data_IF_052438803104
#
_entry.id   IF_052438803104
#
_cell.length_a   1.000
_cell.length_b   1.000
_cell.length_c   1.000
_cell.angle_alpha   90.00
_cell.angle_beta   90.00
_cell.angle_gamma   90.00
#
_symmetry.space_group_name_H-M   'P 1'
#
loop_
_entity.id
_entity.type
_entity.pdbx_description
1 polymer ?
#
# COMPACT_ATOMS: atom_id res chain seq x y z
N UNK A 1 -1.13 -9.30 18.98
CA UNK A 1 -0.22 -9.62 18.74
C UNK A 1 -0.16 -9.87 17.21
N UNK A 2 -0.61 -9.58 16.60
CA UNK A 2 0.39 -9.07 15.60
C UNK A 2 1.48 -8.92 14.38
N UNK A 3 1.07 -10.28 13.82
CA UNK A 3 2.04 -10.94 12.86
C UNK A 3 0.64 -10.84 11.70
N UNK A 4 0.74 -9.53 11.12
CA UNK A 4 0.44 -9.33 10.21
C UNK A 4 1.73 -9.67 9.62
N UNK A 5 1.80 -11.08 8.84
CA UNK A 5 3.05 -11.71 8.24
C UNK A 5 3.48 -11.05 7.24
N UNK A 6 4.78 -10.64 7.73
CA UNK A 6 5.14 -9.47 6.57
C UNK A 6 6.24 -11.64 5.65
N UNK A 7 5.65 -10.95 4.73
CA UNK A 7 6.54 -12.58 3.58
C UNK A 7 8.22 -12.23 3.96
N UNK A 8 8.46 -13.00 4.43
CA UNK A 8 10.17 -13.16 4.18
C UNK A 8 10.49 -13.21 2.54
N UNK A 9 10.91 -12.47 2.54
CA UNK A 9 11.38 -11.80 0.87
C UNK A 9 11.81 -13.00 0.22
N UNK A 10 11.49 -13.11 -0.85
CA UNK A 10 11.58 -14.58 -2.28
C UNK A 10 12.79 -14.49 -1.74
N UNK A 11 13.50 -13.83 -1.79
CA UNK A 11 15.26 -13.89 -1.99
C UNK A 11 16.02 -14.45 -0.99
N UNK A 12 15.17 -14.90 0.07
CA UNK A 12 15.25 -15.82 1.33
C UNK A 12 15.34 -17.32 0.77
N UNK A 13 14.81 -17.11 -0.85
CA UNK A 13 14.60 -18.84 -0.68
C UNK A 13 12.91 -19.60 -0.32
N UNK A 14 12.75 -20.24 -0.98
CA UNK A 14 11.07 -21.21 -0.82
C UNK A 14 10.73 -21.83 0.43
N UNK A 15 11.90 -22.40 1.23
CA UNK A 15 12.03 -22.82 2.44
C UNK A 15 11.69 -21.48 3.58
N UNK A 16 11.70 -20.00 3.24
CA UNK A 16 11.46 -19.53 4.29
C UNK A 16 9.90 -18.79 4.46
N UNK A 17 8.87 -19.33 3.57
CA UNK A 17 7.61 -18.83 3.63
C UNK A 17 6.81 -19.61 5.16
N UNK A 18 6.36 -18.05 5.63
CA UNK A 18 5.85 -18.38 6.38
C UNK A 18 4.19 -18.51 6.14
N UNK A 19 3.10 -19.23 7.05
CA UNK A 19 2.75 -19.51 6.68
C UNK A 19 0.91 -18.66 6.61
N UNK A 20 1.34 -17.02 7.35
CA UNK A 20 0.49 -16.05 7.28
C UNK A 20 1.16 -14.94 6.45
N UNK A 21 1.07 -15.26 5.69
CA UNK A 21 1.27 -14.10 4.43
C UNK A 21 0.31 -13.22 3.94
N UNK A 22 0.12 -12.06 4.07
CA UNK A 22 -0.55 -10.99 3.12
C UNK A 22 -0.52 -11.16 1.81
N UNK A 23 -1.60 -11.88 1.30
CA UNK A 23 -1.08 -12.59 -0.21
C UNK A 23 -2.04 -11.63 -0.76
N UNK A 24 -1.58 -10.83 -2.05
CA UNK A 24 -2.13 -9.89 -2.78
C UNK A 24 -1.73 -10.37 -4.17
N UNK A 25 -2.76 -10.53 -5.02
CA UNK A 25 -2.40 -11.28 -6.75
C UNK A 25 -1.93 -10.18 -7.39
N UNK A 26 -1.10 -10.49 -8.02
CA UNK A 26 -0.04 -9.65 -9.02
C UNK A 26 -0.80 -8.42 -9.65
N UNK A 27 -1.96 -9.38 -9.93
CA UNK A 27 -3.11 -8.50 -10.92
C UNK A 27 -4.03 -7.40 -10.40
N UNK A 28 -4.29 -7.84 -8.93
CA UNK A 28 -5.31 -6.64 -8.30
C UNK A 28 -4.55 -5.87 -7.97
N UNK A 29 -2.83 -6.12 -7.45
CA UNK A 29 -2.06 -4.46 -7.29
C UNK A 29 -1.93 -3.78 -8.93
N UNK A 30 -2.00 -4.42 -9.80
CA UNK A 30 -1.64 -3.32 -11.11
C UNK A 30 -3.29 -2.96 -11.70
N UNK A 31 -4.30 -3.60 -11.24
CA UNK A 31 -5.36 -2.53 -11.18
C UNK A 31 -5.72 -1.52 -9.79
N UNK A 32 -5.01 -1.89 -8.86
CA UNK A 32 -4.46 -0.76 -7.91
C UNK A 32 -4.24 0.30 -8.20
N UNK A 33 -2.79 0.47 -8.82
CA UNK A 33 -2.03 1.45 -9.26
C UNK A 33 -1.59 1.31 -10.77
N UNK A 34 -3.17 1.69 -11.52
CA UNK A 34 -2.66 1.62 -12.67
C UNK A 34 -1.82 2.73 -13.63
N UNK A 35 -1.76 2.91 -14.85
CA UNK A 35 -0.63 3.33 -15.50
C UNK A 35 0.68 3.56 -15.25
N UNK A 36 1.22 4.88 -14.82
CA UNK A 36 2.78 5.25 -14.34
C UNK A 36 2.88 5.39 -12.95
N UNK A 37 1.39 4.92 -12.45
CA UNK A 37 1.80 5.25 -10.35
C UNK A 37 2.74 4.25 -9.85
N UNK A 38 3.63 5.00 -9.75
CA UNK A 38 5.02 4.02 -9.32
C UNK A 38 4.66 3.19 -8.02
N UNK A 39 3.88 3.54 -7.25
CA UNK A 39 3.78 3.07 -5.33
C UNK A 39 3.69 1.33 -6.07
N UNK A 40 3.17 0.72 -6.94
CA UNK A 40 3.39 -0.58 -7.13
C UNK A 40 4.72 -1.56 -7.35
N UNK A 41 5.34 -0.26 -7.54
CA UNK A 41 7.08 -1.10 -7.64
C UNK A 41 8.07 -0.07 -6.54
N UNK A 42 7.20 0.48 -5.43
CA UNK A 42 7.76 0.89 -4.55
C UNK A 42 7.12 0.01 -3.20
N UNK A 43 6.15 -0.08 -3.23
CA UNK A 43 5.24 -1.41 -1.97
C UNK A 43 5.19 -2.86 -2.19
N UNK A 44 5.77 -3.16 -3.18
CA UNK A 44 5.83 -4.89 -3.20
C UNK A 44 7.11 -4.89 -4.09
N UNK A 45 7.36 -6.27 -3.44
CA UNK A 45 8.91 -6.92 -3.99
C UNK A 45 8.59 -7.20 -5.69
N UNK A 46 9.68 -7.02 -6.46
CA UNK A 46 9.85 -7.53 -7.78
C UNK A 46 8.14 -7.85 -8.28
N UNK A 47 7.29 -7.16 -8.68
CA UNK A 47 6.39 -7.62 -9.64
C UNK A 47 6.21 -7.92 -10.38
N UNK A 48 7.15 -7.57 -11.12
CA UNK A 48 7.62 -8.43 -12.82
C UNK A 48 7.78 -9.49 -12.59
N UNK A 49 9.02 -9.99 -11.77
CA UNK A 49 9.34 -11.00 -11.63
C UNK A 49 8.25 -12.52 -10.96
N UNK A 50 7.76 -11.23 -10.12
CA UNK A 50 6.82 -12.28 -9.53
C UNK A 50 4.95 -12.67 -10.14
N UNK A 51 5.31 -11.94 -11.21
CA UNK A 51 4.13 -12.43 -12.14
C UNK A 51 4.95 -13.39 -13.02
N UNK A 52 6.06 -13.62 -13.85
CA UNK A 52 6.77 -14.23 -14.03
C UNK A 52 6.46 -15.54 -13.70
N UNK A 53 7.18 -15.86 -12.48
CA UNK A 53 7.83 -16.79 -11.84
C UNK A 53 6.07 -18.41 -11.93
N UNK A 54 6.29 -19.36 -11.43
CA UNK A 54 5.32 -20.21 -11.22
C UNK A 54 4.70 -19.86 -10.48
N UNK A 55 3.20 -20.28 -10.74
CA UNK A 55 1.91 -19.71 -9.91
C UNK A 55 1.65 -21.06 -8.82
N UNK A 56 2.67 -22.38 -8.73
CA UNK A 56 2.27 -23.41 -7.91
C UNK A 56 2.64 -23.16 -6.85
N UNK A 57 3.78 -22.09 -6.27
CA UNK A 57 4.16 -21.79 -4.55
C UNK A 57 4.12 -20.30 -4.28
N UNK A 58 4.52 -19.35 -5.27
CA UNK A 58 4.89 -18.24 -5.07
C UNK A 58 4.22 -17.11 -6.16
N UNK A 59 4.18 -17.50 -7.38
CA UNK A 59 4.10 -16.95 -8.49
C UNK A 59 2.83 -16.55 -8.38
N UNK A 60 2.88 -15.55 -9.15
CA UNK A 60 1.43 -14.48 -9.29
C UNK A 60 1.05 -13.83 -7.83
N UNK A 61 1.91 -13.39 -7.00
CA UNK A 61 1.45 -13.04 -5.95
C UNK A 61 2.35 -11.94 -6.04
N UNK A 62 1.77 -10.68 -5.25
CA UNK A 62 2.17 -9.45 -4.71
C UNK A 62 2.51 -9.43 -3.51
N UNK A 63 4.14 -9.00 -2.55
CA UNK A 63 4.45 -9.32 -1.55
C UNK A 63 4.65 -7.59 -0.86
N UNK A 64 4.05 -7.27 0.10
CA UNK A 64 4.28 -5.74 0.62
C UNK A 64 5.65 -5.63 0.94
N UNK A 65 6.32 -4.38 0.75
CA UNK A 65 7.38 -4.21 0.76
C UNK A 65 8.18 -2.87 1.37
N UNK A 66 7.31 -2.41 1.88
CA UNK A 66 6.91 -1.18 2.67
C UNK A 66 7.90 -1.46 4.02
N UNK A 67 7.98 -2.47 4.98
CA UNK A 67 8.17 -2.71 5.97
C UNK A 67 9.50 -3.46 5.61
N UNK A 68 10.83 -3.21 5.01
CA UNK A 68 11.76 -4.13 4.69
C UNK A 68 12.66 -4.46 5.65
N UNK A 69 12.97 -4.19 6.49
CA UNK A 69 13.99 -4.07 7.49
C UNK A 69 14.07 -5.04 8.37
N UNK A 70 14.97 -6.08 8.23
CA UNK A 70 14.68 -7.45 9.28
C UNK A 70 15.81 -7.48 9.56
N UNK A 71 15.89 -8.04 10.73
CA UNK A 71 17.26 -9.15 11.42
C UNK A 71 16.84 -10.47 11.01
N UNK A 72 18.54 -10.75 10.59
CA UNK A 72 18.19 -12.30 10.36
C UNK A 72 19.33 -13.33 10.78
N UNK A 73 18.69 -14.21 11.49
CA UNK A 73 19.73 -15.07 11.97
C UNK A 73 20.00 -16.19 11.47
N UNK A 74 21.42 -15.93 11.08
CA UNK A 74 22.33 -16.89 9.95
C UNK A 74 22.94 -18.24 10.57
N UNK A 75 22.20 -19.51 10.22
CA UNK A 75 22.64 -20.79 10.94
C UNK A 75 23.48 -21.75 9.91
N UNK A 76 24.44 -22.15 9.92
CA UNK A 76 25.05 -22.63 8.53
C UNK A 76 24.50 -22.11 7.21
N UNK A 77 24.06 -22.92 6.75
CA UNK A 77 23.59 -22.44 5.31
C UNK A 77 22.04 -21.65 5.56
N UNK A 78 21.04 -21.81 6.81
CA UNK A 78 19.84 -21.54 6.63
C UNK A 78 20.05 -20.19 7.51
N UNK A 79 19.12 -19.30 6.55
CA UNK A 79 18.14 -18.35 7.14
C UNK A 79 17.48 -17.93 7.84
N UNK A 80 16.77 -17.51 9.14
CA UNK A 80 15.46 -17.86 9.46
C UNK A 80 15.38 -16.22 9.97
N UNK A 81 14.09 -16.00 9.86
CA UNK A 81 13.69 -14.48 10.11
C UNK A 81 13.41 -14.28 11.81
N UNK A 82 14.46 -13.61 12.31
CA UNK A 82 14.40 -12.99 13.48
C UNK A 82 13.22 -11.91 14.36
N UNK A 83 13.23 -10.86 13.56
CA UNK A 83 12.48 -9.72 14.24
C UNK A 83 12.65 -8.84 12.90
N UNK A 84 11.76 -7.57 13.01
CA UNK A 84 11.63 -6.64 12.25
C UNK A 84 12.73 -5.38 13.16
N UNK A 85 13.33 -4.78 12.04
CA UNK A 85 14.79 -3.66 12.46
C UNK A 85 14.22 -2.55 11.79
N UNK A 86 13.10 -2.19 12.18
CA UNK A 86 12.71 -0.52 11.50
C UNK A 86 11.38 0.13 12.73
N UNK A 87 12.11 1.41 12.87
CA UNK A 87 11.20 2.06 12.91
C UNK A 87 9.44 2.35 12.51
N UNK A 88 8.53 2.31 13.24
CA UNK A 88 7.01 1.88 12.96
C UNK A 88 6.91 3.51 12.96
N UNK A 89 6.43 3.66 11.92
CA UNK A 89 5.34 5.63 11.05
C UNK A 89 4.85 5.41 11.95
N UNK A 90 3.95 6.18 12.81
CA UNK A 90 2.89 6.04 13.31
C UNK A 90 1.98 7.06 12.36
N UNK A 91 2.51 8.52 12.11
CA UNK A 91 1.77 9.41 11.31
C UNK A 91 2.89 9.82 9.78
N UNK A 92 2.59 9.99 9.29
CA UNK A 92 3.32 10.97 7.86
C UNK A 92 2.81 11.70 6.77
N UNK A 93 3.37 12.71 6.39
CA UNK A 93 2.88 13.70 5.85
C UNK A 93 1.59 13.39 4.74
N UNK A 94 2.23 12.20 4.46
CA UNK A 94 0.46 11.83 3.08
C UNK A 94 -0.61 11.25 3.83
N UNK A 95 -0.26 11.00 5.21
CA UNK A 95 -1.60 10.34 6.02
C UNK A 95 -2.45 11.94 6.36
N UNK A 96 -1.56 13.00 6.51
CA UNK A 96 -2.12 14.04 7.04
C UNK A 96 -2.87 14.89 5.66
N UNK A 97 -2.36 14.65 4.66
CA UNK A 97 -2.54 15.60 3.62
C UNK A 97 -4.02 15.03 3.25
N UNK A 98 -4.09 13.86 2.97
CA UNK A 98 -5.44 12.89 2.93
C UNK A 98 -6.39 13.08 3.83
N UNK A 99 -6.14 13.25 5.10
CA UNK A 99 -7.21 13.73 6.20
C UNK A 99 -7.87 14.77 5.58
N UNK A 100 -6.70 15.82 5.38
CA UNK A 100 -7.30 16.68 5.27
C UNK A 100 -7.74 17.22 4.15
N UNK A 101 -7.83 16.86 2.88
CA UNK A 101 -8.51 16.41 2.26
C UNK A 101 -9.93 15.79 2.08
N UNK A 102 -10.36 15.07 3.46
CA UNK A 102 -10.88 14.45 3.58
C UNK A 102 -12.04 15.54 4.65
N UNK A 103 -11.23 16.21 5.37
CA UNK A 103 -12.06 17.04 6.05
C UNK A 103 -12.71 18.20 5.01
N UNK A 104 -11.77 19.01 4.21
CA UNK A 104 -12.22 19.88 3.03
C UNK A 104 -12.92 19.00 2.34
N UNK A 105 -13.74 18.14 1.75
CA UNK A 105 -14.71 17.75 1.45
C UNK A 105 -15.73 17.64 2.24
N UNK A 106 -15.59 17.33 3.51
CA UNK A 106 -16.96 16.85 4.10
C UNK A 106 -17.60 18.47 4.59
N UNK A 107 -16.44 19.60 4.32
CA UNK A 107 -17.05 20.84 4.57
C UNK A 107 -17.60 21.48 3.82
N UNK A 108 -17.35 20.91 2.23
CA UNK A 108 -17.79 21.39 1.03
C UNK A 108 -17.23 23.13 0.84
N UNK A 109 -18.06 23.53 -0.34
CA UNK A 109 -17.85 24.94 -0.71
C UNK A 109 -16.60 25.30 -1.61
N UNK A 110 -16.24 26.20 -0.81
CA UNK A 110 -14.87 26.81 -1.36
C UNK A 110 -13.59 25.82 -0.72
N UNK A 111 -13.80 24.85 0.10
CA UNK A 111 -13.02 24.16 0.49
C UNK A 111 -12.47 22.94 0.00
N UNK A 112 -13.18 22.31 -1.72
CA UNK A 112 -13.03 21.38 -2.51
C UNK A 112 -12.47 21.37 -3.13
N UNK A 113 -11.97 22.86 -3.41
CA UNK A 113 -10.46 23.30 -4.69
C UNK A 113 -9.38 22.47 -3.62
N UNK A 114 -9.36 22.83 -2.81
CA UNK A 114 -8.35 22.54 -1.98
C UNK A 114 -7.84 20.71 -1.22
N UNK A 115 -9.29 20.26 -1.54
CA UNK A 115 -9.25 18.86 -0.92
C UNK A 115 -8.11 18.07 -2.36
N UNK A 116 -9.19 18.62 -3.50
CA UNK A 116 -8.44 18.26 -5.11
C UNK A 116 -6.65 18.27 -5.06
N UNK A 117 -6.39 19.54 -4.83
CA UNK A 117 -4.89 20.01 -4.43
C UNK A 117 -4.16 19.09 -3.32
N UNK A 118 -4.36 18.69 -2.16
CA UNK A 118 -4.13 17.58 -1.39
C UNK A 118 -3.90 16.26 -2.06
N UNK A 119 -5.19 16.32 -2.25
CA UNK A 119 -5.03 14.78 -3.49
C UNK A 119 -4.38 14.82 -4.64
N UNK A 120 -4.01 15.76 -4.86
CA UNK A 120 -3.03 15.59 -6.34
C UNK A 120 -1.64 15.89 -6.10
N UNK A 121 -1.49 16.56 -4.71
CA UNK A 121 0.09 16.55 -4.38
C UNK A 121 0.49 15.17 -4.10
N UNK A 122 0.03 13.98 -3.41
CA UNK A 122 -0.01 12.67 -3.43
C UNK A 122 0.16 12.06 -4.39
N UNK A 123 -0.45 12.21 -5.27
CA UNK A 123 -0.89 11.81 -6.90
C UNK A 123 0.14 12.04 -7.58
N UNK A 124 0.94 13.31 -7.34
CA UNK A 124 1.86 13.76 -8.55
C UNK A 124 3.28 13.19 -8.10
N UNK A 125 3.23 13.39 -6.62
CA UNK A 125 4.64 12.57 -6.39
C UNK A 125 4.56 10.78 -6.68
N UNK A 126 3.43 10.33 -6.98
CA UNK A 126 3.39 9.06 -6.94
C UNK A 126 3.34 8.81 -8.07
N UNK A 127 3.49 9.65 -9.49
CA UNK A 127 3.58 9.46 -10.85
C UNK A 127 1.93 9.26 -11.54
N UNK A 128 0.97 8.96 -10.44
CA UNK A 128 -0.36 8.17 -10.62
C UNK A 128 -1.38 9.71 -11.39
N UNK A 129 -2.22 8.84 -12.36
CA UNK A 129 -2.97 10.07 -12.54
C UNK A 129 -3.74 11.21 -12.12
N UNK A 130 -3.88 12.58 -12.27
CA UNK A 130 -4.25 13.57 -11.15
C UNK A 130 -6.17 13.50 -11.02
N UNK A 131 -6.45 14.11 -10.29
CA UNK A 131 -8.22 13.77 -10.08
C UNK A 131 -8.87 14.39 -11.19
N UNK A 132 -9.61 13.48 -11.64
CA UNK A 132 -10.95 13.87 -12.74
C UNK A 132 -12.04 13.86 -12.10
N UNK A 133 -12.81 15.30 -12.32
CA UNK A 133 -14.65 15.26 -11.95
C UNK A 133 -15.42 14.08 -11.77
N UNK A 134 -15.00 13.31 -13.20
CA UNK A 134 -15.58 11.66 -13.24
C UNK A 134 -15.14 9.99 -12.72
N UNK A 135 -14.23 10.09 -12.03
CA UNK A 135 -13.93 9.74 -10.49
C UNK A 135 -14.94 9.25 -9.69
N UNK A 136 -14.86 7.93 -9.56
CA UNK A 136 -15.97 7.31 -8.83
C UNK A 136 -17.44 7.96 -8.73
N UNK A 137 -17.68 8.12 -10.28
CA UNK A 137 -19.27 8.91 -10.51
C UNK A 137 -19.30 10.36 -9.96
N UNK A 138 -18.01 10.98 -9.42
CA UNK A 138 -18.01 12.35 -9.14
C UNK A 138 -18.11 12.56 -7.59
N UNK A 139 -18.06 11.61 -7.16
CA UNK A 139 -17.78 11.03 -5.83
C UNK A 139 -16.17 11.55 -5.19
N UNK A 140 -16.21 12.40 -4.69
CA UNK A 140 -14.73 13.01 -4.61
C UNK A 140 -14.25 12.28 -2.98
N UNK A 141 -15.37 12.26 -1.83
CA UNK A 141 -14.92 11.49 -0.52
C UNK A 141 -14.59 9.97 -0.99
N UNK A 142 -15.32 9.47 -1.86
CA UNK A 142 -14.83 8.24 -2.48
C UNK A 142 -13.35 8.06 -2.79
N UNK A 143 -13.07 9.01 -4.01
CA UNK A 143 -11.61 8.82 -4.61
C UNK A 143 -10.58 8.98 -3.49
N UNK A 144 -10.82 10.17 -2.44
CA UNK A 144 -10.01 10.67 -1.56
C UNK A 144 -10.40 8.95 -0.18
N UNK A 145 -11.04 8.39 -0.04
CA UNK A 145 -11.23 7.27 0.50
C UNK A 145 -10.27 6.26 -0.14
N UNK A 146 -10.28 5.86 -1.76
CA UNK A 146 -9.75 4.90 -1.91
C UNK A 146 -7.90 5.80 -2.15
N UNK A 147 -7.82 6.95 -2.33
CA UNK A 147 -6.43 7.07 -2.89
C UNK A 147 -5.62 6.99 -1.22
N UNK A 148 -6.26 7.47 0.04
CA UNK A 148 -6.17 6.49 1.39
C UNK A 148 -5.80 5.12 1.36
N UNK A 149 -6.73 4.45 0.82
CA UNK A 149 -6.12 3.03 1.07
C UNK A 149 -5.22 2.92 0.23
N UNK A 150 -4.79 3.30 -1.58
CA UNK A 150 -3.46 3.05 -1.83
C UNK A 150 -2.18 3.53 -1.29
N UNK A 151 -2.40 4.74 -0.81
CA UNK A 151 -0.80 5.37 0.06
C UNK A 151 -0.90 4.87 1.20
N UNK A 152 -2.06 4.44 1.89
CA UNK A 152 -1.75 3.82 3.65
C UNK A 152 -1.35 2.59 3.16
N UNK A 153 -1.59 1.36 2.43
CA UNK A 153 -1.84 0.18 2.52
C UNK A 153 -0.80 -0.70 3.35
N UNK A 154 -0.90 -1.29 4.13
CA UNK A 154 -0.49 -2.28 5.15
C UNK A 154 0.03 -1.55 5.49
N UNK A 155 0.00 -0.18 6.27
CA UNK A 155 0.39 0.85 7.50
C UNK A 155 -0.85 0.69 8.78
N UNK A 156 -2.26 0.08 8.67
CA UNK A 156 -2.72 -0.23 9.88
C UNK A 156 -4.07 0.47 9.28
N UNK A 157 -4.48 1.53 8.90
CA UNK A 157 -5.59 2.80 9.01
C UNK A 157 -6.97 2.23 7.82
N UNK A 158 -6.83 1.37 7.05
CA UNK A 158 -7.63 0.85 6.49
C UNK A 158 -9.26 0.92 7.51
N UNK A 159 -8.99 0.22 8.38
CA UNK A 159 -10.31 -0.08 9.14
C UNK A 159 -10.89 1.13 10.14
N UNK A 160 -9.72 2.32 10.57
CA UNK A 160 -10.38 3.62 10.83
C UNK A 160 -10.83 4.25 9.98
N UNK A 161 -10.19 4.35 8.57
CA UNK A 161 -11.05 4.95 7.34
C UNK A 161 -12.52 4.71 7.00
N UNK A 162 -12.58 2.78 7.34
CA UNK A 162 -14.20 2.30 6.87
C UNK A 162 -14.77 2.92 8.05
N UNK A 163 -14.40 2.68 9.42
CA UNK A 163 -15.59 3.58 10.19
C UNK A 163 -15.82 5.11 10.54
N UNK A 164 -14.85 5.46 10.08
CA UNK A 164 -14.79 6.67 10.18
C UNK A 164 -15.28 7.57 8.68
N UNK A 165 -15.89 6.72 7.94
CA UNK A 165 -16.06 7.13 6.30
C UNK A 165 -17.96 6.42 6.32
N UNK A 166 -18.52 5.58 7.83
CA UNK A 166 -19.23 4.87 7.70
C UNK A 166 -19.78 3.80 6.58
N UNK A 167 -18.50 3.27 6.38
CA UNK A 167 -18.39 2.32 5.07
C UNK A 167 -18.35 0.75 5.82
#
# INVERSE_FOLDING_TARGET
TDYVGYPVRPEYGPGVVQDFTLRIFTTSVRKMYPGADTRKYAYFYDLDGMDAMDKSITGGFAYPYKERSVNITVTGTKKKFASFNSNRIWWRLADIYLLRAECRVHLGGDKIEGAIEDLNTIRKRAGAALYHSSEDNGDLQMTVFREREKELLVEGYRYYDIIRNGL
#
